data_IF_456861426356
#
_entry.id   IF_456861426356
#
_cell.length_a   1.000
_cell.length_b   1.000
_cell.length_c   1.000
_cell.angle_alpha   90.00
_cell.angle_beta   90.00
_cell.angle_gamma   90.00
#
_symmetry.space_group_name_H-M   'P 1'
#
loop_
_entity.id
_entity.type
_entity.pdbx_description
1 polymer ?
#
# COMPACT_ATOMS: atom_id res chain seq x y z
N UNK A 1 -63.22 16.23 -53.75
CA UNK A 1 -62.74 15.18 -53.10
C UNK A 1 -61.06 15.04 -53.03
N UNK A 2 -60.77 15.10 -51.79
CA UNK A 2 -59.48 15.46 -51.04
C UNK A 2 -58.90 14.46 -51.09
N UNK A 3 -57.70 13.61 -51.10
CA UNK A 3 -57.43 12.29 -50.47
C UNK A 3 -56.90 13.00 -49.01
N UNK A 4 -57.09 11.73 -47.70
CA UNK A 4 -56.50 12.00 -46.95
C UNK A 4 -54.86 11.93 -46.44
N UNK A 5 -54.03 13.08 -45.79
CA UNK A 5 -52.52 12.54 -45.59
C UNK A 5 -52.57 11.79 -44.91
N UNK A 6 -51.44 11.01 -45.07
CA UNK A 6 -50.76 9.59 -44.23
C UNK A 6 -50.14 9.75 -43.06
N UNK A 7 -50.15 9.71 -41.95
CA UNK A 7 -49.46 10.57 -40.78
C UNK A 7 -47.55 9.77 -41.08
N UNK A 8 -46.89 11.15 -40.35
CA UNK A 8 -45.61 10.63 -40.54
C UNK A 8 -44.83 9.65 -39.06
N UNK A 9 -44.48 8.44 -39.57
CA UNK A 9 -43.83 7.76 -38.32
C UNK A 9 -42.77 9.39 -37.67
N UNK A 10 -43.05 8.50 -36.11
CA UNK A 10 -42.24 8.92 -35.14
C UNK A 10 -40.91 8.48 -35.41
N UNK A 11 -39.93 9.37 -35.14
CA UNK A 11 -38.62 8.65 -34.98
C UNK A 11 -38.20 7.83 -33.68
N UNK A 12 -38.31 6.82 -33.45
CA UNK A 12 -38.59 6.15 -32.20
C UNK A 12 -36.91 6.01 -32.44
N UNK A 13 -36.29 6.86 -32.01
CA UNK A 13 -35.12 6.51 -31.46
C UNK A 13 -34.81 6.16 -29.93
N UNK A 14 -35.07 5.02 -29.43
CA UNK A 14 -34.68 4.39 -28.26
C UNK A 14 -33.35 4.79 -27.62
N UNK A 15 -33.08 5.96 -26.82
CA UNK A 15 -32.24 5.81 -26.46
C UNK A 15 -32.10 4.87 -25.31
N UNK A 16 -31.35 3.78 -25.75
CA UNK A 16 -30.91 2.48 -24.56
C UNK A 16 -29.86 3.19 -23.65
N UNK A 17 -30.79 3.28 -22.56
CA UNK A 17 -30.17 3.72 -21.26
C UNK A 17 -29.44 2.70 -21.00
N UNK A 18 -28.20 2.13 -21.07
CA UNK A 18 -27.26 1.44 -20.49
C UNK A 18 -27.11 0.81 -18.94
N UNK A 19 -27.72 0.52 -18.20
CA UNK A 19 -27.72 -0.05 -17.28
C UNK A 19 -26.59 -0.40 -16.52
N UNK A 20 -25.82 0.36 -15.55
CA UNK A 20 -24.84 -0.02 -15.07
C UNK A 20 -24.70 -1.06 -14.29
N UNK A 21 -23.51 -2.05 -14.96
CA UNK A 21 -23.46 -3.06 -14.14
C UNK A 21 -22.98 -3.13 -12.24
N UNK A 22 -24.05 -4.22 -11.76
CA UNK A 22 -23.94 -3.91 -10.11
C UNK A 22 -22.74 -4.62 -10.04
N UNK A 23 -21.38 -3.34 -9.14
CA UNK A 23 -20.57 -3.23 -8.97
C UNK A 23 -19.71 -2.80 -9.81
N UNK A 24 -19.97 -1.76 -10.48
CA UNK A 24 -18.75 -0.95 -11.61
C UNK A 24 -19.41 0.67 -10.43
N UNK A 25 -18.30 1.05 -10.21
CA UNK A 25 -18.20 2.74 -9.53
C UNK A 25 -18.66 3.25 -10.89
N UNK A 26 -19.54 4.30 -10.52
CA UNK A 26 -19.75 5.47 -11.79
C UNK A 26 -18.71 5.59 -11.73
N UNK A 27 -18.66 6.44 -13.14
CA UNK A 27 -17.60 6.99 -13.57
C UNK A 27 -16.85 8.44 -13.57
N UNK A 28 -17.75 9.47 -12.58
CA UNK A 28 -16.94 10.10 -11.67
C UNK A 28 -16.10 9.62 -10.28
N UNK A 29 -16.53 8.50 -10.24
CA UNK A 29 -15.80 8.01 -8.57
C UNK A 29 -14.87 7.26 -9.23
N UNK A 30 -14.60 6.53 -10.63
CA UNK A 30 -13.48 6.12 -11.15
C UNK A 30 -12.64 7.28 -11.77
N UNK A 31 -12.63 8.53 -11.78
CA UNK A 31 -12.31 9.59 -12.07
C UNK A 31 -11.81 10.29 -10.90
N UNK A 32 -11.76 10.21 -9.97
CA UNK A 32 -11.46 10.62 -8.76
C UNK A 32 -11.12 9.71 -7.83
N UNK A 33 -11.13 8.29 -8.11
CA UNK A 33 -10.05 7.38 -7.54
C UNK A 33 -8.67 7.51 -8.28
N UNK A 34 -8.78 7.46 -10.00
CA UNK A 34 -7.40 7.77 -10.44
C UNK A 34 -6.53 8.76 -10.22
N UNK A 35 -7.67 10.13 -9.75
CA UNK A 35 -7.15 11.28 -9.31
C UNK A 35 -6.32 11.22 -8.46
N UNK A 36 -7.13 10.37 -7.43
CA UNK A 36 -6.33 10.20 -6.26
C UNK A 36 -4.45 9.61 -6.33
N UNK A 37 -5.05 8.36 -6.90
CA UNK A 37 -3.98 7.44 -7.32
C UNK A 37 -2.41 8.21 -7.90
N UNK A 38 -2.87 9.21 -8.83
CA UNK A 38 -2.08 9.83 -9.34
C UNK A 38 -1.13 10.63 -8.49
N UNK A 39 -2.39 11.24 -7.32
CA UNK A 39 -1.55 12.71 -6.49
C UNK A 39 -0.72 11.55 -5.43
N UNK A 40 -0.97 10.37 -4.99
CA UNK A 40 -0.37 9.54 -3.85
C UNK A 40 0.68 9.20 -4.70
N UNK A 41 0.92 8.41 -5.94
CA UNK A 41 2.04 8.03 -6.87
C UNK A 41 3.16 9.38 -6.89
N UNK A 42 2.76 10.41 -7.31
CA UNK A 42 3.22 11.74 -7.58
C UNK A 42 4.05 11.95 -6.26
N UNK A 43 3.26 12.28 -5.20
CA UNK A 43 3.81 12.62 -3.62
C UNK A 43 4.75 11.60 -3.23
N UNK A 44 4.83 9.96 -3.14
CA UNK A 44 5.58 9.02 -3.12
C UNK A 44 7.14 9.58 -3.82
N UNK A 45 6.71 9.79 -5.26
CA UNK A 45 8.08 9.96 -5.83
C UNK A 45 8.79 10.80 -5.35
N UNK A 46 8.21 11.82 -5.30
CA UNK A 46 8.71 13.33 -4.75
C UNK A 46 9.10 13.18 -3.26
N UNK A 47 8.72 12.46 -2.33
CA UNK A 47 9.72 11.91 -1.08
C UNK A 47 10.68 10.79 -1.16
N UNK A 48 10.68 10.16 -2.66
CA UNK A 48 11.64 9.07 -2.42
C UNK A 48 12.85 10.07 -2.90
N UNK A 49 12.55 10.90 -3.82
CA UNK A 49 13.76 11.87 -4.77
C UNK A 49 14.37 12.94 -3.34
N UNK A 50 13.34 13.33 -2.48
CA UNK A 50 14.02 14.58 -2.05
C UNK A 50 13.90 14.56 -0.27
N UNK A 51 13.46 13.54 0.31
CA UNK A 51 12.77 12.84 1.40
C UNK A 51 11.57 13.58 2.02
N UNK A 52 10.78 12.63 2.89
CA UNK A 52 9.51 13.41 3.10
C UNK A 52 9.31 14.97 3.61
N UNK A 53 10.37 15.35 4.31
CA UNK A 53 10.60 17.27 4.69
C UNK A 53 10.40 18.06 4.02
N UNK A 54 11.29 18.04 2.78
CA UNK A 54 11.19 18.48 1.57
C UNK A 54 9.87 18.77 1.03
N UNK A 55 8.30 17.59 0.36
CA UNK A 55 8.10 18.07 -0.17
C UNK A 55 6.67 18.73 0.58
N UNK A 56 6.11 19.23 -0.30
CA UNK A 56 5.03 20.36 -0.48
C UNK A 56 3.76 19.95 -1.27
N UNK A 57 2.44 20.60 -0.20
CA UNK A 57 1.14 20.01 -1.17
C UNK A 57 1.38 20.85 -2.57
N UNK A 58 1.74 22.06 -2.84
CA UNK A 58 2.06 22.39 -4.21
C UNK A 58 2.90 21.59 -5.46
N UNK A 59 4.20 21.20 -4.66
CA UNK A 59 4.60 20.73 -5.38
C UNK A 59 3.85 19.01 -5.73
N UNK A 60 3.53 18.37 -4.85
CA UNK A 60 2.79 17.32 -5.43
C UNK A 60 1.79 17.93 -6.61
N UNK A 61 1.23 19.14 -6.03
CA UNK A 61 -0.16 19.41 -7.46
C UNK A 61 0.12 19.64 -8.57
N UNK A 62 1.49 19.91 -8.78
CA UNK A 62 2.41 19.81 -9.82
C UNK A 62 2.49 19.04 -10.55
N UNK A 63 3.10 18.30 -9.63
CA UNK A 63 4.11 16.68 -10.16
C UNK A 63 2.80 15.80 -10.70
N UNK A 64 1.22 16.15 -10.08
CA UNK A 64 0.44 14.79 -10.48
C UNK A 64 -0.73 15.56 -11.73
N UNK A 65 -0.13 16.91 -11.95
CA UNK A 65 -0.83 17.64 -13.46
C UNK A 65 -2.17 18.02 -12.67
N UNK A 66 -3.05 18.63 -10.96
CA UNK A 66 -3.74 18.95 -10.44
C UNK A 66 -4.03 20.02 -10.28
N UNK A 67 -4.78 20.97 -9.69
CA UNK A 67 -5.18 22.09 -9.39
C UNK A 67 -4.70 21.80 -7.90
N UNK A 68 -3.89 23.15 -7.04
CA UNK A 68 -3.29 23.09 -5.75
C UNK A 68 -4.74 22.66 -5.04
N UNK A 69 -5.92 23.55 -5.39
CA UNK A 69 -6.75 23.31 -4.37
C UNK A 69 -7.49 22.21 -4.40
N UNK A 70 -7.44 21.30 -5.24
CA UNK A 70 -8.07 19.78 -5.30
C UNK A 70 -7.24 18.93 -4.42
N UNK A 71 -5.76 19.08 -4.19
CA UNK A 71 -5.17 18.09 -3.10
C UNK A 71 -5.05 18.68 -1.74
N UNK A 72 -5.93 20.25 -1.88
CA UNK A 72 -5.84 20.73 -0.36
C UNK A 72 -6.88 20.55 0.27
N UNK A 73 -7.77 20.35 -0.67
CA UNK A 73 -9.65 19.91 -0.18
C UNK A 73 -9.72 18.36 0.15
N UNK A 74 -8.47 17.61 -0.71
CA UNK A 74 -8.62 16.33 0.15
C UNK A 74 -7.69 15.49 0.89
N UNK A 75 -7.19 16.21 0.88
CA UNK A 75 -5.78 15.92 1.78
C UNK A 75 -5.61 17.00 3.56
N UNK A 76 -6.53 17.83 3.44
CA UNK A 76 -6.59 18.92 4.38
C UNK A 76 -5.27 19.57 4.56
N UNK A 77 -3.96 18.83 4.79
CA UNK A 77 -2.70 18.91 5.49
C UNK A 77 -1.80 18.52 4.86
N UNK A 78 -0.46 18.92 4.84
CA UNK A 78 0.25 18.35 4.46
C UNK A 78 0.99 16.80 5.27
N UNK A 79 0.60 16.80 6.19
CA UNK A 79 0.52 15.36 7.74
C UNK A 79 -0.41 14.59 6.99
N UNK A 80 -1.95 15.29 6.93
CA UNK A 80 -2.57 14.12 5.98
C UNK A 80 -2.51 13.26 4.53
N UNK A 81 -1.85 14.18 3.85
CA UNK A 81 -0.81 14.01 2.40
C UNK A 81 0.18 12.73 2.96
N UNK A 82 0.80 12.45 3.91
CA UNK A 82 2.05 12.05 3.86
C UNK A 82 1.47 10.64 5.10
N UNK A 83 0.24 10.26 5.64
CA UNK A 83 -0.48 9.45 5.95
C UNK A 83 -1.09 8.83 4.46
N UNK A 84 -1.65 9.48 4.26
CA UNK A 84 -2.64 9.11 2.65
C UNK A 84 -1.29 8.01 1.84
N UNK A 85 -0.26 8.98 1.31
CA UNK A 85 1.03 8.13 1.08
C UNK A 85 1.55 7.52 1.75
N UNK A 86 1.59 7.16 2.82
CA UNK A 86 2.25 5.74 3.61
C UNK A 86 1.06 4.44 3.36
N UNK A 87 -0.26 4.72 3.57
CA UNK A 87 -1.19 4.60 3.35
C UNK A 87 -1.68 3.28 2.00
N UNK A 88 -1.49 4.11 0.72
CA UNK A 88 -1.33 3.60 -0.32
C UNK A 88 0.15 2.94 -0.65
N UNK A 89 0.98 3.32 -0.40
CA UNK A 89 2.41 2.45 0.08
C UNK A 89 2.08 0.99 0.60
N UNK A 90 1.56 0.93 1.72
CA UNK A 90 1.55 -0.54 2.34
C UNK A 90 0.83 -1.22 1.70
N UNK A 91 -0.54 -0.41 0.84
CA UNK A 91 -1.70 -1.42 0.68
C UNK A 91 -0.98 -1.91 -0.97
N UNK A 92 -0.12 -1.29 -1.79
CA UNK A 92 0.18 -1.39 -2.49
C UNK A 92 1.26 -2.87 -2.29
N UNK A 93 2.09 -2.85 -1.04
CA UNK A 93 2.48 -3.93 -0.41
C UNK A 93 2.05 -5.15 -0.10
N UNK A 94 0.88 -5.09 0.19
CA UNK A 94 0.00 -5.55 1.26
C UNK A 94 -0.15 -6.21 -0.69
N UNK A 95 -0.93 -5.89 -1.41
CA UNK A 95 -1.33 -6.34 -2.53
C UNK A 95 -0.53 -7.05 -3.11
N UNK A 96 0.80 -7.06 -3.35
CA UNK A 96 2.07 -7.69 -3.99
C UNK A 96 2.04 -8.94 -3.22
N UNK A 97 1.94 -9.20 -1.64
CA UNK A 97 2.02 -10.48 -0.90
C UNK A 97 0.94 -11.14 -1.28
N UNK A 98 -0.30 -10.50 -1.48
CA UNK A 98 -1.49 -11.24 -2.07
C UNK A 98 -2.06 -11.69 -3.24
N UNK A 99 -1.22 -11.00 -4.35
CA UNK A 99 -1.45 -11.28 -5.55
C UNK A 99 -0.63 -11.27 -6.41
N UNK A 100 0.57 -10.66 -5.90
CA UNK A 100 2.12 -10.83 -6.67
C UNK A 100 2.50 -11.83 -7.22
N UNK A 101 3.60 -11.52 -8.29
CA UNK A 101 4.10 -12.80 -8.46
C UNK A 101 5.56 -13.51 -7.73
N UNK A 102 5.35 -14.55 -7.72
CA UNK A 102 6.58 -15.24 -6.78
C UNK A 102 7.89 -14.92 -6.70
N UNK A 103 9.07 -14.48 -5.44
CA UNK A 103 8.72 -15.64 -4.17
C UNK A 103 7.31 -14.47 -3.02
N UNK A 104 7.64 -13.56 -3.38
CA UNK A 104 6.46 -12.54 -2.47
C UNK A 104 5.33 -13.17 -2.53
N UNK A 105 4.83 -13.14 -3.72
CA UNK A 105 2.98 -13.81 -3.48
C UNK A 105 2.86 -14.95 -3.65
N UNK A 106 1.76 -15.39 -4.53
CA UNK A 106 1.29 -17.27 -4.21
C UNK A 106 2.37 -17.94 -5.17
N UNK A 107 2.46 -18.78 -4.98
CA UNK A 107 2.90 -19.88 -5.64
C UNK A 107 4.63 -20.47 -5.35
N UNK A 108 5.43 -19.72 -4.61
CA UNK A 108 6.33 -20.23 -3.78
C UNK A 108 6.56 -20.75 -2.66
N UNK A 109 7.45 -21.85 -2.24
CA UNK A 109 7.62 -22.57 -1.31
C UNK A 109 7.23 -21.83 0.38
N UNK A 110 6.55 -21.95 1.50
CA UNK A 110 6.74 -21.08 2.61
C UNK A 110 7.35 -20.39 3.32
N UNK A 111 9.14 -21.18 2.87
CA UNK A 111 10.08 -20.61 3.34
C UNK A 111 10.72 -19.81 2.59
N UNK A 112 10.54 -19.96 1.03
CA UNK A 112 10.76 -18.39 -0.05
C UNK A 112 9.89 -17.19 0.29
N UNK A 113 8.80 -17.92 0.49
CA UNK A 113 7.74 -16.47 0.77
C UNK A 113 8.41 -16.08 1.78
N UNK A 114 8.34 -16.34 2.94
CA UNK A 114 8.83 -16.23 4.34
C UNK A 114 10.18 -14.37 3.92
N UNK A 115 10.68 -15.30 3.62
CA UNK A 115 12.14 -15.09 3.01
C UNK A 115 11.75 -13.62 2.16
N UNK A 116 11.47 -13.76 1.31
CA UNK A 116 10.91 -12.58 0.83
C UNK A 116 9.74 -11.41 1.36
N UNK A 117 9.21 -12.16 1.77
CA UNK A 117 8.12 -10.84 2.62
C UNK A 117 9.21 -10.00 3.86
N UNK A 118 10.14 -10.68 4.71
CA UNK A 118 10.74 -10.17 5.75
C UNK A 118 12.11 -9.34 4.67
N UNK A 119 12.35 -9.55 3.76
CA UNK A 119 12.98 -8.41 2.72
C UNK A 119 12.57 -7.89 2.10
N UNK A 120 11.23 -7.68 1.90
CA UNK A 120 10.09 -6.65 1.42
C UNK A 120 9.67 -5.50 2.09
N UNK A 121 9.27 -5.96 3.74
CA UNK A 121 8.91 -5.90 5.02
C UNK A 121 10.19 -4.15 5.09
N UNK A 122 11.56 -5.57 5.18
CA UNK A 122 12.45 -4.34 5.92
C UNK A 122 12.80 -3.41 4.83
N UNK A 123 13.02 -3.29 3.06
CA UNK A 123 13.00 -2.49 2.37
C UNK A 123 11.81 -1.56 2.36
N UNK A 124 10.91 -1.53 2.40
CA UNK A 124 9.33 -0.77 2.13
C UNK A 124 9.83 0.84 3.79
N UNK A 125 10.17 -0.40 5.04
CA UNK A 125 9.95 0.48 6.17
C UNK A 125 11.47 1.06 6.10
N UNK A 126 12.75 0.90 5.48
CA UNK A 126 13.91 1.58 5.30
C UNK A 126 13.75 2.95 4.51
N UNK A 127 13.09 2.33 3.21
CA UNK A 127 12.85 3.57 2.27
C UNK A 127 11.54 4.81 2.75
N UNK A 128 10.66 4.46 4.05
CA UNK A 128 9.82 5.05 4.28
C UNK A 128 9.99 5.76 5.81
N UNK A 129 10.87 5.13 6.33
CA UNK A 129 11.48 5.87 7.46
C UNK A 129 11.02 7.01 7.64
N UNK A 130 11.20 8.34 7.14
CA UNK A 130 11.11 9.75 7.10
C UNK A 130 9.71 10.25 7.22
N UNK A 131 8.72 9.05 6.29
CA UNK A 131 7.61 9.03 5.67
C UNK A 131 6.73 8.58 6.91
N UNK A 132 7.59 7.23 7.53
CA UNK A 132 6.92 7.00 8.87
C UNK A 132 6.66 8.06 9.85
N UNK A 133 8.12 8.25 10.35
CA UNK A 133 7.98 9.83 11.26
C UNK A 133 7.48 10.43 11.05
N UNK A 134 7.33 11.06 9.78
CA UNK A 134 6.07 12.21 9.54
C UNK A 134 4.58 11.70 10.11
N UNK A 135 4.65 10.91 9.69
CA UNK A 135 2.88 10.33 9.76
C UNK A 135 2.42 10.19 11.41
N UNK A 136 3.59 9.13 12.13
CA UNK A 136 3.46 8.99 13.88
C UNK A 136 3.05 10.30 14.30
N UNK A 137 3.70 11.72 13.93
CA UNK A 137 3.87 12.35 14.59
C UNK A 137 2.22 12.99 14.68
N UNK A 138 1.00 12.48 13.62
CA UNK A 138 0.14 12.72 13.58
C UNK A 138 -1.41 11.63 13.62
N UNK A 139 -0.78 10.68 12.97
CA UNK A 139 -1.84 9.52 13.18
C UNK A 139 -1.95 8.28 14.05
N UNK A 140 -0.72 8.07 14.66
CA UNK A 140 -0.22 6.77 15.22
C UNK A 140 0.05 5.70 14.50
N UNK A 141 0.47 4.61 14.62
CA UNK A 141 0.93 3.89 14.22
C UNK A 141 -0.21 2.88 13.72
N UNK A 142 -0.41 2.40 12.28
CA UNK A 142 -1.69 1.63 11.64
C UNK A 142 -1.53 0.65 12.17
N UNK A 143 -2.19 -0.13 13.26
CA UNK A 143 -3.11 -0.94 13.70
C UNK A 143 -3.35 -2.31 12.26
N UNK A 144 -4.06 -1.89 11.06
CA UNK A 144 -4.25 -2.44 9.94
C UNK A 144 -3.15 -3.03 9.21
N UNK A 145 -1.85 -2.26 8.99
CA UNK A 145 -0.78 -3.06 8.60
C UNK A 145 -0.10 -3.88 9.37
N UNK A 146 0.03 -3.34 10.68
CA UNK A 146 0.51 -4.90 11.12
C UNK A 146 -0.44 -5.84 11.52
N UNK A 147 -1.52 -5.90 11.67
CA UNK A 147 -2.59 -7.06 11.76
C UNK A 147 -2.47 -7.79 10.54
N UNK A 148 -2.08 -6.79 9.36
CA UNK A 148 -1.96 -8.12 7.97
C UNK A 148 -0.53 -8.66 8.08
N UNK A 149 0.37 -8.32 8.83
CA UNK A 149 1.88 -8.87 8.65
C UNK A 149 1.92 -9.76 9.71
N UNK A 150 1.07 -9.81 10.93
CA UNK A 150 0.96 -10.65 11.70
C UNK A 150 0.10 -12.09 11.46
N UNK A 151 -0.62 -11.79 10.50
CA UNK A 151 -1.60 -12.50 10.34
C UNK A 151 -0.98 -13.38 9.21
N UNK A 152 -0.01 -12.74 8.02
CA UNK A 152 0.52 -13.55 7.15
C UNK A 152 1.60 -13.73 7.56
N UNK A 153 2.22 -13.39 8.47
CA UNK A 153 3.71 -14.00 8.77
C UNK A 153 3.07 -15.52 10.00
N UNK A 154 2.33 -15.54 10.51
CA UNK A 154 1.22 -16.34 11.01
C UNK A 154 1.06 -17.62 10.16
N UNK A 155 0.51 -17.64 9.11
CA UNK A 155 -0.05 -18.25 8.01
C UNK A 155 1.09 -19.28 8.00
N UNK A 156 2.56 -18.52 7.80
CA UNK A 156 3.16 -18.60 7.16
C UNK A 156 4.17 -19.91 8.21
N UNK A 157 4.22 -19.36 9.04
CA UNK A 157 4.89 -20.22 9.90
C UNK A 157 4.09 -21.34 10.23
N UNK A 158 2.66 -21.34 10.31
CA UNK A 158 1.80 -22.23 10.37
C UNK A 158 2.03 -23.67 8.99
N UNK A 159 2.48 -23.19 8.10
CA UNK A 159 2.54 -24.14 6.92
C UNK A 159 4.17 -24.71 7.34
N UNK A 160 4.42 -24.08 7.93
CA UNK A 160 6.46 -24.39 7.48
C UNK A 160 6.01 -25.51 9.09
N UNK A 161 4.99 -25.62 9.65
CA UNK A 161 5.12 -26.44 10.82
C UNK A 161 5.90 -25.69 11.84
N UNK A 162 6.16 -24.96 12.69
CA UNK A 162 6.38 -23.85 13.22
C UNK A 162 5.98 -24.37 14.63
N UNK A 163 6.92 -24.36 15.74
CA UNK A 163 6.64 -25.28 16.94
C UNK A 163 6.36 -23.98 18.13
N UNK A 164 5.85 -24.17 19.33
CA UNK A 164 5.40 -23.29 20.48
C UNK A 164 4.16 -22.08 20.15
N UNK A 165 3.91 -21.13 20.94
CA UNK A 165 3.14 -20.30 20.89
C UNK A 165 3.83 -19.45 19.43
N UNK A 166 2.54 -19.79 18.32
CA UNK A 166 2.79 -19.22 17.49
C UNK A 166 2.47 -17.78 17.32
N UNK A 167 1.44 -16.92 17.98
CA UNK A 167 1.79 -15.64 18.40
C UNK A 167 2.43 -15.09 18.72
N UNK A 168 3.32 -15.26 19.87
CA UNK A 168 4.55 -14.81 20.12
C UNK A 168 5.48 -14.98 19.20
N UNK A 169 5.70 -15.91 18.59
CA UNK A 169 6.91 -16.18 17.44
C UNK A 169 6.49 -15.80 16.28
N UNK A 170 5.02 -15.10 15.84
CA UNK A 170 4.73 -14.08 14.99
C UNK A 170 5.42 -12.59 15.06
N UNK A 171 5.26 -12.64 16.91
CA UNK A 171 5.71 -11.12 16.95
C UNK A 171 7.47 -11.21 16.78
N UNK A 172 8.24 -12.26 17.46
CA UNK A 172 9.46 -11.95 17.91
C UNK A 172 10.57 -11.91 15.88
N UNK A 173 9.10 -12.79 14.32
CA UNK A 173 9.94 -12.42 13.30
C UNK A 173 9.91 -11.04 12.97
N UNK A 174 8.56 -10.22 13.37
CA UNK A 174 8.44 -9.25 13.04
C UNK A 174 9.10 -7.84 13.42
N UNK A 175 9.53 -7.90 14.95
CA UNK A 175 9.94 -7.06 15.59
C UNK A 175 10.90 -5.90 15.09
N UNK A 176 11.85 -7.52 14.84
CA UNK A 176 13.50 -6.91 14.01
C UNK A 176 13.25 -6.04 12.75
N UNK A 177 11.50 -5.70 11.98
CA UNK A 177 11.45 -5.27 10.73
C UNK A 177 10.81 -3.93 11.13
N UNK A 178 10.46 -3.77 12.54
CA UNK A 178 9.83 -2.39 12.70
C UNK A 178 10.73 -1.40 13.05
N UNK A 179 9.84 -0.40 12.06
CA UNK A 179 10.86 1.31 11.48
C UNK A 179 11.59 1.71 12.76
N UNK A 180 10.95 1.50 14.01
CA UNK A 180 11.15 2.11 14.96
C UNK A 180 13.12 1.40 15.12
N UNK A 181 13.08 -0.42 15.59
CA UNK A 181 14.49 -1.07 15.46
C UNK A 181 15.25 -0.68 14.50
N UNK A 182 14.97 -0.52 12.92
CA UNK A 182 15.09 -0.58 11.84
C UNK A 182 15.78 1.07 11.93
N UNK A 183 15.77 1.63 12.36
CA UNK A 183 15.85 3.10 13.19
C UNK A 183 17.16 3.50 13.88
N UNK A 184 16.81 2.77 15.14
CA UNK A 184 17.92 2.54 15.93
C UNK A 184 18.87 1.85 15.29
N UNK A 185 19.13 0.48 14.67
CA UNK A 185 19.92 0.02 13.89
C UNK A 185 20.99 0.66 12.83
N UNK A 186 20.16 1.92 12.37
CA UNK A 186 20.78 2.65 11.24
C UNK A 186 21.53 3.92 11.88
N UNK A 187 21.06 4.17 13.31
CA UNK A 187 21.69 5.25 14.07
C UNK A 187 23.01 4.01 15.07
N UNK A 188 22.83 3.31 15.06
CA UNK A 188 24.76 1.86 15.66
C UNK A 188 25.18 1.63 13.91
N UNK A 189 24.80 2.23 13.11
CA UNK A 189 25.31 2.05 12.02
C UNK A 189 25.37 0.04 11.57
N UNK A 190 24.52 -0.35 12.14
CA UNK A 190 24.14 -1.51 11.54
C UNK A 190 23.35 -1.53 10.26
N UNK A 191 24.63 -2.20 9.06
CA UNK A 191 24.02 -2.45 7.69
C UNK A 191 22.54 -3.26 6.85
N UNK A 192 22.08 -2.60 6.31
CA UNK A 192 20.86 -3.95 5.62
C UNK A 192 21.32 -5.32 5.44
N UNK A 193 22.25 -5.55 5.14
CA UNK A 193 22.48 -7.17 5.15
C UNK A 193 22.52 -8.03 6.41
N UNK A 194 23.53 -7.30 7.15
CA UNK A 194 23.50 -7.93 7.99
C UNK A 194 22.47 -7.73 9.12
N UNK A 195 21.41 -6.78 8.97
CA UNK A 195 20.31 -6.91 9.35
C UNK A 195 19.31 -8.15 8.98
N UNK A 196 18.72 -8.38 7.58
CA UNK A 196 18.61 -9.40 7.01
C UNK A 196 18.91 -10.85 7.32
N UNK A 197 20.30 -10.90 7.70
CA UNK A 197 20.88 -12.21 7.51
C UNK A 197 20.81 -12.51 9.17
N UNK A 198 20.50 -11.39 9.85
CA UNK A 198 20.42 -12.18 11.43
C UNK A 198 18.88 -12.32 11.49
N UNK A 199 17.98 -11.70 10.60
CA UNK A 199 16.42 -12.05 10.96
C UNK A 199 16.48 -13.59 9.93
N UNK A 200 16.91 -13.70 8.65
CA UNK A 200 17.47 -15.63 8.23
C UNK A 200 17.76 -15.88 9.17
N UNK A 201 18.55 -15.86 10.21
CA UNK A 201 19.38 -16.50 11.31
C UNK A 201 18.03 -16.61 12.30
N UNK A 202 17.55 -15.84 12.54
CA UNK A 202 16.61 -15.95 13.75
C UNK A 202 14.79 -16.94 13.06
N UNK A 203 15.13 -16.98 12.04
CA UNK A 203 13.93 -17.57 11.10
C UNK A 203 14.10 -18.72 11.26
N UNK A 204 15.75 -19.59 11.04
CA UNK A 204 16.10 -20.60 10.83
C UNK A 204 16.25 -21.26 12.05
N UNK A 205 16.20 -20.47 13.62
CA UNK A 205 16.22 -20.95 14.92
C UNK A 205 14.51 -21.20 15.21
N UNK A 206 14.15 -20.71 15.09
CA UNK A 206 12.30 -20.81 15.18
C UNK A 206 11.92 -22.06 14.43
N UNK A 207 12.29 -21.87 13.13
CA UNK A 207 11.46 -23.53 12.31
C UNK A 207 12.32 -25.02 13.06
N UNK A 208 13.70 -24.48 13.05
CA UNK A 208 14.27 -25.67 14.09
C UNK A 208 13.93 -26.48 15.07
N UNK A 209 13.22 -26.16 15.78
CA UNK A 209 12.55 -26.42 17.25
C UNK A 209 13.37 -25.84 18.04
#
# INVERSE_FOLDING_TARGET
MTPPTKPRAADDRQVRAELPLLGQPAPERRDAARNRDAVLNAALRLVEANGACAVTMEAVAEAAGVGKGTVFRRFESRAGLMGAVLDHSESAWQNAVISGPPPLGPGAPPLERLRAFGRSRLDLNLRHADLIEAAISSYGRSYAAYSFAAMHVRYLLTELGATGDLHLLTTAVLAPLEAEILRQHRAEGVGEERIIAGWDDLVRRILAG
#
